data_IF_112555679358
#
_entry.id   IF_112555679358
#
_cell.length_a   1.000
_cell.length_b   1.000
_cell.length_c   1.000
_cell.angle_alpha   90.00
_cell.angle_beta   90.00
_cell.angle_gamma   90.00
#
_symmetry.space_group_name_H-M   'P 1'
#
loop_
_entity.id
_entity.type
_entity.pdbx_description
1 polymer ?
#
# COMPACT_ATOMS: atom_id res chain seq x y z
N UNK A 1 -2.91 8.43 13.24
CA UNK A 1 -1.52 8.04 12.94
C UNK A 1 -0.56 9.38 12.45
N UNK A 2 0.01 9.45 12.58
CA UNK A 2 1.27 10.89 13.09
C UNK A 2 1.84 11.01 11.39
N UNK A 3 2.35 12.23 11.35
CA UNK A 3 2.94 12.67 10.11
C UNK A 3 4.49 11.93 10.17
N UNK A 4 4.72 11.36 10.69
CA UNK A 4 6.27 10.42 10.90
C UNK A 4 6.08 9.25 10.61
N UNK A 5 4.85 8.70 10.88
CA UNK A 5 4.53 7.24 10.88
C UNK A 5 3.73 6.99 9.47
N UNK A 6 3.54 8.19 8.78
CA UNK A 6 3.37 8.59 7.57
C UNK A 6 4.62 8.17 6.63
N UNK A 7 5.21 8.84 7.01
CA UNK A 7 7.12 8.92 6.27
C UNK A 7 7.63 7.48 6.25
N UNK A 8 7.51 7.50 7.50
CA UNK A 8 7.66 5.28 7.58
C UNK A 8 7.28 4.82 6.67
N UNK A 9 5.56 4.84 6.67
CA UNK A 9 4.99 4.07 5.61
C UNK A 9 5.23 4.43 3.86
N UNK A 10 5.59 5.31 3.83
CA UNK A 10 5.98 6.00 2.11
C UNK A 10 7.25 5.53 2.20
N UNK A 11 8.19 5.58 2.70
CA UNK A 11 9.89 4.49 2.94
C UNK A 11 9.34 2.98 2.53
N UNK A 12 8.47 2.04 3.17
CA UNK A 12 8.37 0.91 3.00
C UNK A 12 7.24 0.67 1.95
N UNK A 13 6.71 1.73 1.23
CA UNK A 13 5.50 1.53 0.29
C UNK A 13 6.45 1.69 -1.26
N UNK A 14 7.79 2.82 -1.09
CA UNK A 14 8.98 2.97 -2.16
C UNK A 14 9.54 1.36 -2.63
N UNK A 15 10.14 1.20 -0.96
CA UNK A 15 10.68 0.02 -1.36
C UNK A 15 10.37 -1.27 -1.65
N UNK A 16 9.11 -1.43 -1.43
CA UNK A 16 8.22 -2.33 -1.95
C UNK A 16 7.70 -2.18 -3.60
N UNK A 17 7.60 -1.01 -4.05
CA UNK A 17 7.89 -0.58 -5.35
C UNK A 17 9.08 -0.86 -5.94
N UNK A 18 9.92 -0.55 -5.56
CA UNK A 18 11.14 -0.64 -6.40
C UNK A 18 11.48 -2.09 -6.61
N UNK A 19 10.93 -2.84 -5.18
CA UNK A 19 10.59 -4.43 -5.33
C UNK A 19 10.03 -4.82 -6.80
N UNK A 20 9.05 -4.35 -7.15
CA UNK A 20 8.09 -4.41 -8.31
C UNK A 20 6.67 -5.10 -7.60
N UNK A 21 6.68 -4.94 -6.40
CA UNK A 21 5.18 -5.09 -5.65
C UNK A 21 4.51 -3.91 -6.69
N UNK A 22 3.24 -4.35 -7.13
CA UNK A 22 1.90 -3.80 -6.93
C UNK A 22 1.38 -3.31 -5.76
N UNK A 23 1.00 -1.94 -5.48
CA UNK A 23 0.11 -1.34 -4.17
C UNK A 23 -0.99 -0.93 -4.32
N UNK A 24 -2.14 -1.95 -3.87
CA UNK A 24 -3.52 -2.00 -4.06
C UNK A 24 -4.12 -1.20 -2.96
N UNK A 25 -5.02 -0.41 -3.16
CA UNK A 25 -5.75 0.24 -1.63
C UNK A 25 -5.65 -0.12 -0.41
N UNK A 26 -6.51 -1.47 -1.02
CA UNK A 26 -6.46 -2.53 0.33
C UNK A 26 -4.98 -3.12 0.93
N UNK A 27 -3.96 -3.29 0.27
CA UNK A 27 -2.76 -3.58 0.64
C UNK A 27 -2.03 -2.31 1.07
N UNK A 28 -2.60 -1.29 0.81
CA UNK A 28 -2.33 0.28 1.36
C UNK A 28 -2.52 0.22 3.13
N UNK A 29 -3.78 0.04 2.74
CA UNK A 29 -4.77 0.35 4.12
C UNK A 29 -4.25 -1.11 5.22
N UNK A 30 -3.84 -2.08 5.02
CA UNK A 30 -3.83 -3.38 5.71
C UNK A 30 -1.97 -3.12 6.19
N UNK A 31 -0.90 -2.74 5.46
CA UNK A 31 0.24 -2.29 5.65
C UNK A 31 0.13 -1.08 6.66
N UNK A 32 -0.26 -0.63 6.41
CA UNK A 32 -0.91 0.81 7.69
C UNK A 32 -1.67 0.97 8.76
N UNK A 33 -2.05 -0.51 8.61
CA UNK A 33 -2.90 -1.23 10.20
C UNK A 33 -1.41 -1.84 10.92
N UNK A 34 -0.88 -2.35 10.11
CA UNK A 34 0.57 -3.57 10.12
C UNK A 34 0.93 -2.57 11.06
N UNK A 35 1.71 -1.73 10.43
CA UNK A 35 2.30 -0.67 11.24
C UNK A 35 1.95 -0.09 12.65
N UNK A 36 0.97 0.56 12.59
CA UNK A 36 0.26 1.34 13.63
C UNK A 36 0.00 -0.27 14.68
N UNK A 37 -0.25 -1.15 15.16
CA UNK A 37 -0.32 -2.46 15.72
C UNK A 37 1.23 -2.87 15.83
N UNK A 38 2.21 -2.78 15.07
CA UNK A 38 3.77 -3.02 15.81
C UNK A 38 4.25 -1.73 16.26
N UNK A 39 3.51 -0.50 16.09
CA UNK A 39 4.04 0.66 16.92
C UNK A 39 3.42 0.78 18.52
N UNK A 40 2.11 -0.35 18.83
CA UNK A 40 1.31 -0.14 19.34
C UNK A 40 0.66 0.99 19.61
N UNK A 41 0.48 1.58 18.73
CA UNK A 41 -0.57 2.66 18.49
C UNK A 41 -2.12 2.13 18.28
N UNK A 42 -2.47 0.50 17.85
CA UNK A 42 -3.42 -0.15 17.92
C UNK A 42 -3.40 -1.14 18.28
N UNK A 43 -4.61 -1.61 19.04
CA UNK A 43 -4.67 -3.27 19.47
C UNK A 43 -4.72 -4.34 18.39
N UNK A 44 -5.32 -3.70 17.45
CA UNK A 44 -5.82 -5.11 16.39
C UNK A 44 -4.80 -4.78 15.28
N UNK A 45 -4.33 -5.30 14.61
CA UNK A 45 -3.76 -5.89 13.40
C UNK A 45 -5.28 -5.56 12.17
N UNK A 46 -5.81 -4.65 12.40
CA UNK A 46 -6.87 -4.43 11.49
C UNK A 46 -6.82 -3.38 10.37
N UNK A 47 -7.34 -3.54 9.27
CA UNK A 47 -6.66 -2.61 7.32
C UNK A 47 -6.89 -0.69 8.97
N UNK A 48 -6.91 0.13 7.73
CA UNK A 48 -6.94 1.33 7.91
C UNK A 48 -8.14 1.74 7.13
N UNK A 49 -8.98 2.91 7.93
CA UNK A 49 -10.29 3.43 7.33
C UNK A 49 -9.67 3.73 5.26
N UNK A 50 -11.06 4.04 4.77
CA UNK A 50 -11.11 4.87 3.62
C UNK A 50 -11.25 5.85 3.99
N UNK A 51 -11.55 6.62 4.54
CA UNK A 51 -11.27 7.93 4.96
C UNK A 51 -10.06 8.34 5.54
N UNK A 52 -9.44 7.12 6.18
CA UNK A 52 -7.81 7.87 6.21
C UNK A 52 -6.83 7.56 4.56
N UNK A 53 -7.18 6.74 4.19
CA UNK A 53 -6.67 6.69 2.63
C UNK A 53 -7.08 7.62 1.83
N UNK A 54 -8.15 8.36 2.11
CA UNK A 54 -8.41 9.52 0.96
C UNK A 54 -7.46 10.77 1.70
N UNK A 55 -7.37 11.39 2.19
CA UNK A 55 -6.74 11.69 3.64
C UNK A 55 -4.76 11.73 3.56
N UNK A 56 -4.54 10.50 3.73
CA UNK A 56 -2.92 10.11 3.09
C UNK A 56 -3.09 10.13 2.15
N UNK A 57 -3.61 10.07 0.92
CA UNK A 57 -3.51 10.26 -0.64
C UNK A 57 -3.14 11.89 -0.89
N UNK A 58 -4.08 12.48 -0.42
CA UNK A 58 -4.08 14.35 -0.46
C UNK A 58 -3.05 14.12 0.10
N UNK A 59 -2.47 13.99 1.36
CA UNK A 59 -1.44 14.56 1.69
C UNK A 59 0.19 14.56 0.78
N UNK A 60 0.25 12.84 0.15
CA UNK A 60 1.66 12.61 -0.38
C UNK A 60 0.94 12.30 -2.15
N UNK A 61 0.10 13.35 -2.72
CA UNK A 61 -0.27 13.50 -3.97
C UNK A 61 0.99 13.49 -4.61
N UNK A 62 1.81 14.53 -4.07
CA UNK A 62 3.31 15.28 -4.60
C UNK A 62 4.45 14.29 -4.77
N UNK A 63 4.17 13.10 -4.11
CA UNK A 63 5.42 12.14 -3.77
C UNK A 63 5.12 11.13 -5.27
N UNK A 64 4.41 10.99 -5.87
CA UNK A 64 3.22 10.29 -7.03
C UNK A 64 3.44 8.50 -6.86
N UNK A 65 3.31 8.39 -5.22
CA UNK A 65 3.48 7.48 -4.82
C UNK A 65 2.83 5.89 -5.72
N UNK A 66 3.46 5.62 -6.33
CA UNK A 66 3.09 4.49 -7.57
C UNK A 66 2.17 3.78 -7.35
N UNK A 67 0.66 4.16 -6.54
CA UNK A 67 -0.26 2.79 -6.44
C UNK A 67 -1.14 2.14 -7.74
N UNK A 68 0.16 2.35 -8.47
CA UNK A 68 -0.50 1.45 -10.15
C UNK A 68 -0.24 0.47 -9.52
N UNK A 69 -1.49 -0.67 -9.68
CA UNK A 69 -1.14 -2.33 -9.88
C UNK A 69 0.17 -2.44 -11.03
N UNK A 70 1.13 -2.24 -11.04
CA UNK A 70 2.41 -2.87 -12.61
C UNK A 70 1.56 -3.94 -12.54
N UNK A 71 0.81 -4.00 -14.18
CA UNK A 71 0.71 -5.11 -14.70
C UNK A 71 1.47 -6.47 -14.57
N UNK A 72 2.40 -6.55 -13.80
CA UNK A 72 2.83 -8.09 -13.74
C UNK A 72 1.45 -8.66 -13.54
N UNK A 73 0.37 -8.56 -12.37
CA UNK A 73 -0.64 -9.67 -12.33
C UNK A 73 -1.33 -9.48 -13.64
N UNK A 74 -1.29 -8.60 -14.52
CA UNK A 74 -2.24 -8.66 -15.75
C UNK A 74 -1.46 -9.69 -16.21
N UNK A 75 -0.20 -9.77 -16.66
CA UNK A 75 0.55 -10.30 -17.31
C UNK A 75 0.83 -12.03 -17.01
N UNK A 76 1.14 -12.02 -15.61
CA UNK A 76 0.76 -13.49 -15.25
C UNK A 76 -0.55 -13.90 -15.60
N UNK A 77 -1.70 -13.40 -15.71
CA UNK A 77 -3.17 -13.76 -15.47
C UNK A 77 -3.50 -14.04 -17.13
N UNK A 78 -2.39 -13.40 -18.07
CA UNK A 78 -2.37 -13.70 -19.55
C UNK A 78 -1.31 -15.25 -20.07
N UNK A 79 -0.17 -15.06 -18.86
CA UNK A 79 0.28 -16.30 -19.09
C UNK A 79 -0.01 -18.15 -19.09
N UNK A 80 -1.44 -17.75 -17.87
CA UNK A 80 -1.91 -18.77 -17.47
C UNK A 80 -3.08 -19.21 -18.34
N UNK A 81 -3.40 -18.83 -19.08
CA UNK A 81 -4.89 -19.38 -19.94
C UNK A 81 -4.46 -20.29 -21.35
N UNK A 82 -4.74 -21.36 -21.05
CA UNK A 82 -4.00 -22.35 -22.52
C UNK A 82 -5.11 -21.79 -23.29
N UNK A 83 -4.78 -21.31 -24.45
CA UNK A 83 -5.23 -21.28 -25.89
C UNK A 83 -5.69 -22.69 -26.00
N UNK A 84 -7.02 -23.09 -25.85
CA UNK A 84 -7.64 -24.36 -26.02
C UNK A 84 -9.15 -23.95 -26.85
#
# INVERSE_FOLDING_TARGET
>A
MTQEEEETLIERITTLSQLGYGLTNAKLKQLAGVLLHELGRKPDNTPMSNTWLYGFRKRWDDRKVSLKPRALDINRAKLTTPEA
#
